data_IF_561300932383
#
_entry.id   IF_561300932383
#
_cell.length_a   1.000
_cell.length_b   1.000
_cell.length_c   1.000
_cell.angle_alpha   90.00
_cell.angle_beta   90.00
_cell.angle_gamma   90.00
#
_symmetry.space_group_name_H-M   'P 1'
#
loop_
_entity.id
_entity.type
_entity.pdbx_description
1 polymer ?
#
# COMPACT_ATOMS: atom_id res chain seq x y z
N UNK A 1 -5.25 -4.91 0.66
CA UNK A 1 -7.10 -4.84 0.74
C UNK A 1 -6.61 -3.28 0.46
N UNK A 2 -8.08 -3.22 -0.59
CA UNK A 2 -7.88 -1.90 -1.42
C UNK A 2 -9.42 -1.77 -0.98
N UNK A 3 -10.16 -0.68 0.23
CA UNK A 3 -11.54 -0.61 0.31
C UNK A 3 -11.56 -1.15 1.27
N UNK A 4 -12.43 -1.99 1.00
CA UNK A 4 -13.31 -3.17 1.36
C UNK A 4 -13.01 -4.38 0.81
N UNK A 5 -12.06 -4.24 -0.53
CA UNK A 5 -11.76 -5.69 -1.19
C UNK A 5 -10.08 -5.94 -0.37
N UNK A 6 -10.21 -7.48 -0.40
CA UNK A 6 -8.92 -8.43 -0.17
C UNK A 6 -8.41 -9.08 -1.82
N UNK A 7 -7.09 -8.87 -1.47
CA UNK A 7 -7.11 -9.43 -3.14
C UNK A 7 -5.14 -10.06 -2.62
N UNK A 8 -4.62 -10.74 -3.15
CA UNK A 8 -3.70 -11.44 -3.13
C UNK A 8 -2.25 -11.27 -4.24
N UNK A 9 -1.96 -10.94 -3.94
CA UNK A 9 -0.63 -10.31 -5.33
C UNK A 9 0.25 -10.89 -5.15
N UNK A 10 0.78 -11.33 -6.74
CA UNK A 10 2.27 -12.41 -6.72
C UNK A 10 3.03 -11.43 -7.44
N UNK A 11 4.78 -12.41 -6.76
CA UNK A 11 5.79 -11.34 -7.69
C UNK A 11 5.05 -10.94 -9.49
N UNK A 12 5.63 -9.59 -9.59
CA UNK A 12 5.40 -9.05 -11.03
C UNK A 12 4.09 -8.43 -10.68
N UNK A 13 3.02 -8.63 -10.60
CA UNK A 13 2.04 -8.06 -10.08
C UNK A 13 1.94 -6.52 -9.66
N UNK A 14 1.46 -5.33 -10.35
CA UNK A 14 0.84 -4.41 -9.75
C UNK A 14 -0.62 -4.22 -9.32
N UNK A 15 -0.71 -3.21 -8.96
CA UNK A 15 -2.15 -2.34 -8.62
C UNK A 15 -1.85 -0.93 -8.59
N UNK A 16 -2.85 -0.06 -9.18
CA UNK A 16 -2.92 1.13 -9.14
C UNK A 16 -4.48 1.46 -7.92
N UNK A 17 -3.48 2.45 -6.73
CA UNK A 17 -3.86 2.91 -5.50
C UNK A 17 -4.80 4.23 -6.05
N UNK A 18 -6.07 4.44 -6.28
CA UNK A 18 -6.59 5.18 -6.38
C UNK A 18 -6.68 6.68 -5.70
N UNK A 19 -6.34 8.15 -5.67
CA UNK A 19 -6.49 9.19 -4.61
C UNK A 19 -7.71 9.11 -3.80
N UNK A 20 -7.09 9.12 -2.46
CA UNK A 20 -7.62 8.88 -1.31
C UNK A 20 -8.46 7.69 -1.21
N UNK A 21 -8.22 6.54 -1.80
CA UNK A 21 -8.21 5.23 -1.43
C UNK A 21 -7.49 4.83 -0.44
N UNK A 22 -8.26 4.10 1.22
CA UNK A 22 -7.67 3.41 1.96
C UNK A 22 -7.13 1.91 1.60
N UNK A 23 -5.65 1.65 1.86
CA UNK A 23 -5.27 0.32 1.23
C UNK A 23 -4.08 0.10 2.64
N UNK A 24 -3.94 -1.03 2.95
CA UNK A 24 -3.01 -1.96 3.30
C UNK A 24 -2.23 -2.98 2.63
N UNK A 25 -0.82 -3.35 2.81
CA UNK A 25 -0.52 -4.48 2.73
C UNK A 25 0.43 -5.32 3.70
N UNK A 26 -0.17 -6.45 3.59
CA UNK A 26 0.53 -7.81 4.70
C UNK A 26 1.53 -8.50 3.61
N UNK A 27 2.38 -9.27 4.20
CA UNK A 27 3.03 -10.37 3.84
C UNK A 27 2.30 -11.84 5.02
N UNK A 28 2.02 -12.56 3.93
CA UNK A 28 1.51 -13.56 4.63
C UNK A 28 2.79 -14.67 4.45
N UNK A 29 3.50 -14.68 4.02
CA UNK A 29 5.04 -15.70 4.22
C UNK A 29 5.91 -15.45 4.90
N UNK A 30 7.02 -16.37 4.87
CA UNK A 30 7.83 -16.46 5.87
C UNK A 30 8.90 -15.87 5.46
N UNK A 31 9.18 -15.15 3.71
CA UNK A 31 10.33 -14.73 2.92
C UNK A 31 9.54 -13.54 2.68
N UNK A 32 11.21 -12.35 3.00
CA UNK A 32 10.54 -11.23 2.69
C UNK A 32 9.99 -10.73 1.78
N UNK A 33 8.93 -9.78 1.66
CA UNK A 33 8.48 -8.92 -0.13
C UNK A 33 8.87 -7.64 0.25
N UNK A 34 9.80 -8.12 -1.44
CA UNK A 34 10.03 -6.78 -1.81
C UNK A 34 8.95 -5.50 -2.70
N UNK A 35 8.73 -4.59 -2.10
CA UNK A 35 7.73 -3.84 -3.01
C UNK A 35 8.55 -2.59 -3.49
N UNK A 36 7.91 -1.65 -4.71
CA UNK A 36 8.40 -0.51 -5.30
C UNK A 36 6.91 -0.11 -4.81
N UNK A 37 7.03 1.22 -4.25
CA UNK A 37 5.70 2.26 -4.78
C UNK A 37 6.45 3.45 -5.42
N UNK A 38 5.64 3.46 -6.23
CA UNK A 38 5.62 5.03 -7.72
C UNK A 38 4.62 5.59 -7.26
N UNK A 39 4.59 6.88 -6.56
CA UNK A 39 3.91 8.04 -6.63
C UNK A 39 4.00 9.03 -7.46
N UNK A 40 3.13 9.17 -8.03
CA UNK A 40 2.54 10.29 -9.87
C UNK A 40 1.91 11.43 -8.84
N UNK A 41 2.42 12.58 -9.82
CA UNK A 41 1.57 13.85 -8.92
C UNK A 41 2.60 14.95 -9.24
N UNK A 42 2.48 16.09 -8.57
CA UNK A 42 3.02 17.17 -8.51
C UNK A 42 3.07 17.46 -7.29
N UNK A 43 2.72 16.94 -6.07
CA UNK A 43 2.92 17.20 -4.56
C UNK A 43 3.56 15.48 -3.97
N UNK A 44 4.68 15.94 -3.03
CA UNK A 44 4.84 14.25 -2.45
C UNK A 44 5.03 14.33 -0.82
N UNK A 45 4.64 15.53 -0.24
CA UNK A 45 4.70 15.75 1.32
C UNK A 45 3.74 14.48 2.00
N UNK A 46 4.50 14.47 2.96
CA UNK A 46 4.10 13.17 3.90
C UNK A 46 2.70 13.91 4.63
N UNK A 47 2.75 14.88 4.50
CA UNK A 47 1.15 15.85 5.64
C UNK A 47 -0.40 15.49 4.57
N UNK A 48 -0.35 15.00 3.39
CA UNK A 48 -1.26 14.81 2.82
C UNK A 48 -1.39 12.88 3.07
N UNK A 49 -0.43 12.19 3.97
CA UNK A 49 -0.61 11.40 4.10
C UNK A 49 -1.43 10.62 5.71
N UNK A 50 -2.91 10.07 5.46
CA UNK A 50 -3.63 10.02 6.66
C UNK A 50 -3.00 8.34 7.35
N UNK A 51 -2.41 7.95 8.14
CA UNK A 51 -2.09 6.86 8.70
C UNK A 51 -3.43 6.64 9.39
N UNK A 52 -4.37 5.66 9.16
CA UNK A 52 -5.27 5.21 9.65
C UNK A 52 -5.32 3.88 10.38
N UNK A 53 -4.31 2.91 10.60
CA UNK A 53 -3.84 2.40 11.56
C UNK A 53 -2.57 1.98 11.05
N UNK A 54 -1.32 2.22 12.39
CA UNK A 54 -0.21 1.57 12.43
C UNK A 54 0.05 0.46 13.45
N UNK A 55 -0.70 -1.20 12.76
CA UNK A 55 -0.39 -1.97 13.78
C UNK A 55 1.26 -2.68 13.59
N UNK A 56 1.80 -2.06 12.85
CA UNK A 56 3.40 -2.00 12.30
C UNK A 56 4.23 -1.14 13.49
N UNK A 57 3.86 -0.27 14.03
CA UNK A 57 4.65 0.58 14.84
C UNK A 57 5.57 1.40 13.77
N UNK A 58 5.30 2.15 12.24
CA UNK A 58 6.18 2.63 11.55
C UNK A 58 5.72 3.71 11.39
#
# INVERSE_FOLDING_TARGET
RLGDETMILEPGHSIDIPLGAQHALGNDTTEPVIVIEVQMGSYFGEDDIVRVSDPYNR
#
